data_IF_343457200229
#
_entry.id   IF_343457200229
#
_cell.length_a   1.000
_cell.length_b   1.000
_cell.length_c   1.000
_cell.angle_alpha   90.00
_cell.angle_beta   90.00
_cell.angle_gamma   90.00
#
_symmetry.space_group_name_H-M   'P 1'
#
loop_
_entity.id
_entity.type
_entity.pdbx_description
1 polymer ?
#
# COMPACT_ATOMS: atom_id res chain seq x y z
N UNK A 1 -12.31 18.18 10.08
CA UNK A 1 -11.57 17.94 11.11
C UNK A 1 -10.44 17.30 11.45
N UNK A 2 -10.19 17.63 12.86
CA UNK A 2 -8.59 17.61 13.08
C UNK A 2 -7.89 16.23 13.57
N UNK A 3 -6.83 15.89 12.65
CA UNK A 3 -6.54 14.72 12.86
C UNK A 3 -5.48 14.90 13.88
N UNK A 4 -5.69 13.91 14.74
CA UNK A 4 -4.61 14.24 16.20
C UNK A 4 -3.61 13.21 15.47
N UNK A 5 -1.94 14.41 15.89
CA UNK A 5 -0.46 14.20 15.68
C UNK A 5 -0.03 12.51 16.37
N UNK A 6 -0.77 12.42 17.37
CA UNK A 6 -0.64 11.61 17.93
C UNK A 6 -0.88 10.32 17.19
N UNK A 7 -2.08 10.13 16.06
CA UNK A 7 -2.92 9.05 15.20
C UNK A 7 -1.29 8.47 14.21
N UNK A 8 -0.46 9.63 13.70
CA UNK A 8 0.77 9.21 12.99
C UNK A 8 2.11 9.13 13.56
N UNK A 9 2.78 8.63 12.65
CA UNK A 9 4.15 8.51 13.18
C UNK A 9 5.01 8.25 12.00
N UNK A 10 6.01 9.21 11.87
CA UNK A 10 6.80 9.45 11.13
C UNK A 10 7.92 7.73 10.94
N UNK A 11 8.18 7.52 9.46
CA UNK A 11 8.99 6.59 9.07
C UNK A 11 9.47 7.13 8.34
N UNK A 12 10.78 6.74 8.07
CA UNK A 12 11.85 7.42 6.81
C UNK A 12 12.15 5.79 6.22
N UNK A 13 11.70 6.09 4.81
CA UNK A 13 11.44 5.23 4.02
C UNK A 13 12.40 5.60 2.87
N UNK A 14 13.40 4.72 1.95
CA UNK A 14 14.23 4.63 0.68
C UNK A 14 13.19 4.23 -0.13
N UNK A 15 12.97 4.93 -1.53
CA UNK A 15 12.34 4.56 -2.88
C UNK A 15 13.22 3.24 -3.74
N UNK A 16 12.90 1.92 -3.69
CA UNK A 16 13.72 1.10 -4.30
C UNK A 16 13.45 1.69 -6.08
N UNK A 17 12.59 2.43 -6.30
CA UNK A 17 13.09 2.29 -7.93
C UNK A 17 13.64 4.05 -7.99
N UNK A 18 14.05 5.19 -7.54
CA UNK A 18 14.88 6.12 -7.18
C UNK A 18 16.04 6.70 -6.04
N UNK A 19 15.66 5.42 -5.39
CA UNK A 19 16.81 5.31 -4.00
C UNK A 19 16.85 6.73 -3.43
N UNK A 20 15.98 7.32 -3.54
CA UNK A 20 15.51 8.97 -2.51
C UNK A 20 15.04 8.39 -1.57
N UNK A 21 15.51 9.01 -0.32
CA UNK A 21 15.23 9.06 1.22
C UNK A 21 13.43 10.16 1.57
N UNK A 22 13.05 9.42 1.88
CA UNK A 22 11.50 10.38 2.35
C UNK A 22 11.38 10.06 3.73
N UNK A 23 10.32 10.64 4.28
CA UNK A 23 9.94 10.75 5.57
C UNK A 23 7.99 10.36 4.94
N UNK A 24 7.83 9.44 5.27
CA UNK A 24 6.06 9.10 5.41
C UNK A 24 5.51 9.08 7.05
N UNK A 25 4.27 9.71 7.17
CA UNK A 25 3.50 9.51 8.23
C UNK A 25 2.55 8.21 8.01
N UNK A 26 3.08 7.74 8.96
CA UNK A 26 1.97 5.90 9.35
C UNK A 26 1.15 6.26 10.08
N UNK A 27 -0.15 5.84 9.62
CA UNK A 27 -1.14 5.45 10.57
C UNK A 27 -1.00 4.59 11.71
N UNK A 28 -1.31 4.21 12.93
CA UNK A 28 -1.31 3.62 14.15
C UNK A 28 -2.60 2.64 13.91
N UNK A 29 -2.63 1.60 12.67
CA UNK A 29 -4.10 1.11 12.35
C UNK A 29 -4.56 0.18 13.83
N UNK A 30 -4.25 -0.19 14.48
CA UNK A 30 -4.15 -1.12 15.72
C UNK A 30 -5.19 -0.51 16.99
N UNK A 31 -5.54 1.60 16.62
CA UNK A 31 -6.53 2.04 16.77
C UNK A 31 -7.62 1.85 16.26
N UNK A 32 -8.06 1.27 15.10
CA UNK A 32 -9.15 1.66 14.43
C UNK A 32 -10.33 -0.11 14.30
N UNK A 33 -11.26 0.56 14.43
CA UNK A 33 -11.83 -0.79 14.63
C UNK A 33 -12.63 -0.57 13.38
N UNK A 34 -13.12 -1.60 13.21
CA UNK A 34 -14.59 -1.48 11.96
C UNK A 34 -15.48 -1.52 12.90
N UNK A 35 -16.96 -0.57 12.05
CA UNK A 35 -17.91 -0.34 12.93
C UNK A 35 -19.15 -1.54 12.09
N UNK A 36 -19.37 -1.13 10.80
CA UNK A 36 -20.00 -1.98 10.08
C UNK A 36 -19.18 -2.05 8.32
N UNK A 37 -19.93 -3.46 7.43
CA UNK A 37 -19.57 -3.63 6.46
C UNK A 37 -20.65 -3.49 5.17
N UNK A 38 -20.84 -2.88 4.69
CA UNK A 38 -21.55 -2.49 3.83
C UNK A 38 -21.62 -4.10 2.79
N UNK A 39 -23.08 -3.67 1.90
CA UNK A 39 -23.25 -4.73 1.15
C UNK A 39 -22.11 -5.53 0.09
N UNK A 40 -21.02 -4.39 -0.30
CA UNK A 40 -20.47 -4.72 -1.09
C UNK A 40 -18.68 -5.31 -0.24
N UNK A 41 -19.16 -5.47 1.03
CA UNK A 41 -17.58 -5.70 1.68
C UNK A 41 -17.63 -4.27 2.37
N UNK A 42 -17.01 -3.41 1.72
CA UNK A 42 -16.30 -2.25 2.20
C UNK A 42 -16.50 -2.25 3.87
N UNK A 43 -15.16 -2.04 4.82
CA UNK A 43 -15.98 -1.78 5.42
C UNK A 43 -15.41 -0.18 6.10
N UNK A 44 -16.58 0.27 7.10
CA UNK A 44 -16.88 1.27 7.88
C UNK A 44 -16.24 1.55 9.04
N UNK A 45 -15.13 2.64 9.39
CA UNK A 45 -14.64 2.54 10.31
C UNK A 45 -15.19 3.24 11.56
N UNK A 46 -15.04 2.98 12.59
CA UNK A 46 -15.31 3.65 13.85
C UNK A 46 -14.63 4.95 13.63
N UNK A 47 -14.95 6.69 13.88
CA UNK A 47 -14.56 7.48 13.96
C UNK A 47 -14.14 8.41 12.63
N UNK A 48 -13.54 9.08 12.83
CA UNK A 48 -13.62 10.04 11.62
C UNK A 48 -12.66 10.15 10.50
N UNK A 49 -11.23 9.53 10.74
CA UNK A 49 -10.55 8.92 10.04
C UNK A 49 -10.54 7.62 9.34
N UNK A 50 -10.30 7.50 8.06
CA UNK A 50 -10.44 6.43 7.47
C UNK A 50 -8.94 5.62 7.07
N UNK A 51 -8.84 5.19 7.80
CA UNK A 51 -7.39 4.19 7.88
C UNK A 51 -7.38 3.84 6.12
N UNK A 52 -8.13 3.12 5.25
CA UNK A 52 -8.02 3.06 3.92
C UNK A 52 -7.08 4.29 2.69
N UNK A 53 -7.20 5.19 3.25
CA UNK A 53 -7.10 6.91 2.91
C UNK A 53 -5.12 6.71 3.34
N UNK A 54 -4.62 5.95 4.25
CA UNK A 54 -3.47 5.81 4.60
C UNK A 54 -2.61 4.72 3.89
N UNK A 55 -3.32 3.84 3.18
CA UNK A 55 -2.94 2.05 3.16
C UNK A 55 -1.43 2.11 1.74
N UNK A 56 -1.74 2.86 0.97
CA UNK A 56 -1.01 3.10 0.01
C UNK A 56 0.21 4.31 -0.01
N UNK A 57 1.67 4.12 0.34
CA UNK A 57 2.85 5.01 0.35
C UNK A 57 3.16 5.12 -1.21
N UNK A 58 3.15 6.34 -1.41
CA UNK A 58 3.68 7.23 -2.48
C UNK A 58 5.10 7.95 -2.33
N UNK A 59 6.06 7.38 -3.20
CA UNK A 59 7.00 8.27 -3.33
C UNK A 59 7.01 9.93 -3.99
N UNK A 60 7.56 10.79 -3.39
CA UNK A 60 7.46 12.29 -3.87
C UNK A 60 8.26 12.64 -4.99
N UNK A 61 9.20 11.82 -5.04
CA UNK A 61 10.23 11.82 -6.66
C UNK A 61 10.07 11.05 -7.66
N UNK A 62 9.46 9.82 -7.74
CA UNK A 62 9.39 9.12 -8.65
C UNK A 62 7.84 8.39 -8.76
N UNK A 63 6.93 9.06 -7.71
CA UNK A 63 5.64 8.52 -7.92
C UNK A 63 5.29 7.09 -8.04
N UNK A 64 6.62 6.16 -8.00
CA UNK A 64 6.24 4.97 -7.88
C UNK A 64 5.41 4.76 -6.36
N UNK A 65 4.10 4.12 -6.33
CA UNK A 65 3.05 3.97 -5.39
C UNK A 65 2.92 1.99 -5.06
N UNK A 66 2.91 2.07 -4.03
CA UNK A 66 2.29 0.80 -3.37
C UNK A 66 2.26 0.74 -1.71
N UNK A 67 1.98 -0.67 -1.11
CA UNK A 67 1.79 -0.46 0.33
C UNK A 67 3.12 -0.37 0.96
N UNK A 68 3.58 -0.11 2.10
CA UNK A 68 4.90 -0.16 2.86
C UNK A 68 5.46 -1.41 2.85
N UNK A 69 5.39 -2.51 3.06
CA UNK A 69 5.92 -3.96 2.71
C UNK A 69 7.00 -3.37 1.26
N UNK A 70 6.19 -2.68 0.43
CA UNK A 70 6.98 -2.57 -1.41
C UNK A 70 7.88 -1.22 -1.27
N UNK A 71 8.32 -0.78 -0.36
CA UNK A 71 9.07 0.26 0.16
C UNK A 71 9.76 0.18 1.36
N UNK A 72 10.79 -0.84 1.32
CA UNK A 72 12.22 -0.97 1.45
C UNK A 72 13.32 -0.90 0.89
N UNK A 73 14.16 -0.40 0.83
CA UNK A 73 15.50 -0.97 0.11
C UNK A 73 16.24 -2.56 0.29
N UNK A 74 16.17 -2.72 1.36
CA UNK A 74 16.93 -4.01 1.83
C UNK A 74 15.64 -4.80 2.68
N UNK A 75 15.53 -5.91 2.81
CA UNK A 75 15.02 -6.51 3.83
C UNK A 75 15.35 -6.92 4.70
N UNK A 76 14.55 -5.90 6.59
CA UNK A 76 15.17 -6.12 7.29
C UNK A 76 16.41 -7.27 7.98
N UNK A 77 17.26 -6.97 8.66
CA UNK A 77 18.00 -8.60 8.88
C UNK A 77 17.20 -9.11 9.41
N UNK A 78 16.08 -9.25 10.22
CA UNK A 78 14.64 -9.66 10.68
C UNK A 78 13.94 -10.82 9.48
N UNK A 79 13.68 -9.43 8.67
CA UNK A 79 13.07 -10.07 7.07
C UNK A 79 13.92 -11.08 6.85
N UNK A 80 15.23 -10.99 6.60
CA UNK A 80 16.47 -11.70 6.34
C UNK A 80 15.82 -13.49 6.85
N UNK A 81 16.59 -12.82 8.28
CA UNK A 81 16.01 -14.18 9.13
C UNK A 81 15.04 -14.98 9.03
N UNK A 82 14.03 -14.17 8.90
CA UNK A 82 12.24 -14.89 8.68
C UNK A 82 12.62 -16.06 7.68
N UNK A 83 13.08 -15.38 6.23
CA UNK A 83 13.13 -16.00 5.02
C UNK A 83 13.77 -17.27 5.20
N UNK A 84 15.57 -16.90 5.76
CA UNK A 84 16.34 -18.13 6.08
C UNK A 84 15.57 -19.33 6.78
N UNK A 85 14.79 -18.95 7.94
CA UNK A 85 14.25 -19.78 8.61
C UNK A 85 13.17 -20.32 8.24
N UNK A 86 12.40 -19.85 7.43
CA UNK A 86 11.31 -20.47 6.47
C UNK A 86 12.05 -21.31 5.42
N UNK A 87 13.21 -20.81 4.76
CA UNK A 87 13.67 -22.02 3.89
C UNK A 87 14.09 -23.00 4.64
N UNK A 88 14.62 -23.05 5.43
CA UNK A 88 15.22 -23.92 6.55
C UNK A 88 14.36 -25.07 6.87
N UNK A 89 13.05 -24.66 7.33
CA UNK A 89 11.49 -25.49 7.99
C UNK A 89 10.66 -25.54 6.77
N UNK A 90 11.20 -25.36 5.77
CA UNK A 90 9.91 -25.21 4.20
C UNK A 90 9.20 -26.22 4.12
N UNK A 91 9.46 -27.54 4.46
CA UNK A 91 8.74 -28.90 4.60
C UNK A 91 7.70 -28.87 5.43
N UNK A 92 8.20 -28.41 6.85
CA UNK A 92 7.18 -28.39 7.85
C UNK A 92 6.47 -27.34 8.03
N UNK A 93 6.91 -25.76 7.03
CA UNK A 93 5.71 -25.02 7.19
C UNK A 93 4.84 -25.32 6.04
N UNK A 94 5.34 -26.00 4.46
CA UNK A 94 4.41 -26.33 3.78
C UNK A 94 3.41 -26.94 4.25
N UNK A 95 4.06 -28.21 5.21
CA UNK A 95 2.69 -29.31 5.76
C UNK A 95 1.69 -28.17 6.97
N UNK A 96 2.02 -27.52 7.33
CA UNK A 96 1.62 -27.14 8.31
C UNK A 96 0.48 -26.07 7.93
N UNK A 97 0.93 -25.45 7.25
CA UNK A 97 0.49 -24.54 6.06
C UNK A 97 -0.69 -25.08 5.32
N UNK A 98 -0.52 -25.89 4.85
CA UNK A 98 -1.97 -26.53 3.67
C UNK A 98 -2.56 -26.98 4.78
N UNK A 99 -2.19 -27.51 6.24
CA UNK A 99 -3.43 -28.23 6.88
C UNK A 99 -4.17 -26.40 7.78
N UNK A 100 -3.81 -25.51 7.56
CA UNK A 100 -4.27 -24.40 8.48
C UNK A 100 -5.49 -23.65 7.14
N UNK A 101 -4.60 -23.61 5.62
CA UNK A 101 -5.28 -23.37 4.78
C UNK A 101 -6.89 -23.92 4.61
N UNK A 102 -6.73 -25.50 4.57
CA UNK A 102 -7.56 -26.41 4.84
C UNK A 102 -8.86 -26.11 5.48
N UNK A 103 -8.55 -25.65 6.39
CA UNK A 103 -8.91 -25.30 7.93
C UNK A 103 -9.53 -23.86 8.40
N UNK A 104 -8.87 -22.77 7.50
CA UNK A 104 -9.38 -21.65 7.70
C UNK A 104 -9.95 -21.24 6.38
N UNK A 105 -10.21 -21.48 5.19
CA UNK A 105 -10.45 -21.43 4.05
C UNK A 105 -9.57 -20.18 3.34
N UNK A 106 -8.62 -19.65 3.83
CA UNK A 106 -7.84 -18.47 3.38
C UNK A 106 -6.27 -18.86 2.87
N UNK A 107 -6.16 -19.86 1.94
CA UNK A 107 -5.46 -19.32 1.05
C UNK A 107 -3.73 -18.90 1.14
N UNK A 108 -3.35 -20.06 1.40
CA UNK A 108 -1.48 -20.28 1.14
C UNK A 108 -1.04 -19.19 -0.01
N UNK A 109 -1.57 -19.03 -1.06
CA UNK A 109 -1.34 -18.48 -2.24
C UNK A 109 -1.56 -16.72 -2.02
N UNK A 110 -1.96 -16.17 -0.98
CA UNK A 110 -1.39 -15.00 0.02
C UNK A 110 -0.06 -14.44 -0.15
N UNK A 111 0.92 -15.83 -0.05
CA UNK A 111 1.91 -15.12 0.55
C UNK A 111 3.23 -15.15 -0.40
N UNK A 112 3.26 -16.39 -0.99
CA UNK A 112 4.11 -16.63 -2.64
C UNK A 112 4.04 -15.57 -3.11
N UNK A 113 3.24 -14.86 -3.84
CA UNK A 113 3.03 -14.16 -4.82
C UNK A 113 3.31 -12.21 -4.12
N UNK A 114 2.68 -12.25 -3.00
CA UNK A 114 2.86 -10.71 -2.55
C UNK A 114 4.59 -10.96 -1.65
N UNK A 115 4.98 -12.36 -1.44
CA UNK A 115 6.72 -11.84 -1.21
C UNK A 115 7.27 -11.76 -2.42
N UNK A 116 6.74 -12.04 -3.87
CA UNK A 116 7.52 -12.34 -4.68
C UNK A 116 7.89 -10.51 -4.91
N UNK A 117 6.60 -9.55 -5.10
CA UNK A 117 6.31 -8.25 -4.86
C UNK A 117 7.42 -7.73 -3.38
N UNK A 118 8.07 -8.38 -2.75
CA UNK A 118 8.87 -7.51 -1.98
C UNK A 118 10.24 -7.20 -2.48
N UNK A 119 10.61 -8.65 -3.30
CA UNK A 119 11.90 -8.38 -4.05
C UNK A 119 11.68 -7.67 -5.21
N UNK A 120 12.41 -6.68 -5.65
CA UNK A 120 12.01 -5.96 -7.22
C UNK A 120 13.51 -6.49 -7.81
N UNK A 121 13.34 -7.06 -9.23
CA UNK A 121 14.25 -7.05 -9.97
C UNK A 121 14.89 -5.88 -10.58
N UNK A 122 16.41 -5.95 -11.15
CA UNK A 122 16.69 -5.18 -11.66
C UNK A 122 15.99 -4.62 -12.94
N UNK A 123 15.21 -5.74 -13.69
CA UNK A 123 14.66 -5.62 -15.03
C UNK A 123 13.15 -4.74 -14.49
N UNK A 124 12.90 -4.73 -13.36
CA UNK A 124 11.56 -4.22 -13.01
C UNK A 124 12.01 -2.58 -12.71
N UNK A 125 12.87 -2.33 -11.65
CA UNK A 125 13.40 -1.02 -11.83
C UNK A 125 13.38 -0.12 -13.01
N UNK A 126 14.26 -1.04 -13.66
CA UNK A 126 14.20 -0.31 -15.21
C UNK A 126 13.01 -0.10 -15.64
N UNK A 127 11.73 -0.94 -15.72
CA UNK A 127 10.55 -0.62 -16.25
C UNK A 127 10.07 0.53 -15.41
N UNK A 128 9.96 0.38 -14.44
CA UNK A 128 9.40 1.10 -13.55
C UNK A 128 9.71 2.65 -13.22
N UNK A 129 11.39 2.82 -14.09
CA UNK A 129 12.25 3.89 -14.16
C UNK A 129 11.76 4.60 -15.44
N UNK A 130 11.56 4.00 -16.58
CA UNK A 130 10.67 4.19 -17.41
C UNK A 130 9.18 4.81 -17.37
N UNK A 131 8.10 4.04 -16.91
CA UNK A 131 7.20 4.38 -16.42
C UNK A 131 6.94 5.47 -15.60
N UNK A 132 7.81 6.35 -14.96
CA UNK A 132 7.84 7.19 -14.30
C UNK A 132 7.31 8.32 -15.08
N UNK A 133 7.48 9.02 -15.92
CA UNK A 133 7.02 10.04 -16.66
C UNK A 133 5.12 9.94 -17.12
N UNK A 134 4.95 8.68 -17.05
CA UNK A 134 3.51 7.93 -17.13
C UNK A 134 2.66 8.09 -15.64
N UNK A 135 3.21 7.79 -14.21
CA UNK A 135 3.24 8.56 -12.97
C UNK A 135 2.88 10.11 -12.56
N UNK A 136 4.14 10.51 -13.33
CA UNK A 136 3.61 11.91 -13.03
C UNK A 136 2.67 12.49 -13.56
N UNK A 137 2.35 12.17 -14.88
CA UNK A 137 1.13 12.70 -15.96
C UNK A 137 0.07 12.00 -15.14
N UNK A 138 -0.03 11.19 -14.52
CA UNK A 138 -1.48 10.15 -13.89
C UNK A 138 -1.54 11.21 -12.32
N UNK A 139 -0.32 11.56 -11.86
CA UNK A 139 -0.72 12.49 -10.49
C UNK A 139 -0.31 14.38 -10.55
N UNK A 140 -0.60 14.56 -12.00
CA UNK A 140 -0.84 15.98 -11.96
C UNK A 140 -1.67 16.43 -11.01
N UNK A 141 -2.93 16.03 -10.93
CA UNK A 141 -3.60 16.47 -9.90
C UNK A 141 -3.62 16.92 -8.59
N UNK A 142 -2.19 15.95 -7.93
CA UNK A 142 -1.26 16.03 -6.77
C UNK A 142 -0.49 16.94 -7.36
N UNK A 143 0.27 17.45 -8.05
CA UNK A 143 1.43 18.28 -8.48
C UNK A 143 1.11 19.77 -8.33
N UNK A 144 -0.40 20.34 -9.10
CA UNK A 144 -0.62 20.96 -9.18
C UNK A 144 -1.38 21.74 -7.35
N UNK A 145 -0.79 20.71 -6.10
CA UNK A 145 -1.43 21.27 -4.96
C UNK A 145 -0.06 22.13 -4.28
N UNK A 146 0.83 22.02 -5.27
CA UNK A 146 2.70 22.52 -4.57
C UNK A 146 2.89 22.33 -2.93
N UNK A 147 2.48 20.82 -2.69
CA UNK A 147 2.91 20.38 -1.98
C UNK A 147 3.39 18.96 -1.65
N UNK A 148 4.46 18.87 -1.36
CA UNK A 148 4.99 17.54 -1.44
C UNK A 148 3.68 15.99 -0.62
N UNK A 149 3.93 15.51 -1.34
CA UNK A 149 2.58 14.22 -1.28
C UNK A 149 2.30 13.84 0.03
N UNK A 150 3.68 13.46 0.74
CA UNK A 150 3.77 13.11 1.86
C UNK A 150 3.17 13.93 3.14
N UNK A 151 3.15 15.45 3.27
CA UNK A 151 2.28 16.34 3.68
C UNK A 151 0.72 16.00 3.22
N UNK A 152 0.64 16.29 1.93
CA UNK A 152 -0.90 15.88 1.63
C UNK A 152 -1.52 14.45 2.34
N UNK A 153 -1.08 13.62 1.88
CA UNK A 153 -1.00 12.20 2.46
C UNK A 153 -1.35 12.34 4.37
N UNK A 154 -0.73 13.16 4.84
CA UNK A 154 -0.81 13.24 6.51
C UNK A 154 -1.96 13.72 6.55
N UNK A 155 -2.12 14.99 5.50
CA UNK A 155 -3.60 16.23 6.00
C UNK A 155 -4.87 15.26 5.75
N UNK A 156 -4.49 14.20 5.13
CA UNK A 156 -6.11 13.28 4.75
C UNK A 156 -6.79 13.74 3.27
N UNK A 157 -5.78 14.29 2.12
CA UNK A 157 -6.42 14.87 1.19
C UNK A 157 -6.84 13.63 0.23
N UNK A 158 -8.53 13.59 -0.03
CA UNK A 158 -9.26 12.72 -0.48
C UNK A 158 -8.81 12.31 -2.25
N UNK A 159 -8.34 13.44 -2.65
CA UNK A 159 -7.63 12.94 -3.90
C UNK A 159 -6.88 12.63 -3.99
N UNK A 160 -5.41 12.79 -3.34
CA UNK A 160 -4.61 12.58 -3.06
C UNK A 160 -4.48 10.59 -2.39
N UNK A 161 -5.50 10.42 -1.70
CA UNK A 161 -5.95 9.33 -1.26
C UNK A 161 -6.23 8.08 -2.74
N UNK A 162 -7.57 8.90 -3.45
CA UNK A 162 -7.65 7.72 -4.39
C UNK A 162 -6.64 7.56 -5.49
N UNK A 163 -6.04 8.69 -6.07
CA UNK A 163 -5.05 9.03 -6.69
C UNK A 163 -4.07 7.98 -6.45
N UNK A 164 -3.61 7.49 -5.25
CA UNK A 164 -2.70 7.09 -4.79
C UNK A 164 -2.40 5.15 -4.95
N UNK A 165 -4.28 4.95 -4.97
CA UNK A 165 -4.60 3.40 -5.23
C UNK A 165 -3.90 3.35 -6.95
N UNK A 166 -4.47 4.48 -7.33
CA UNK A 166 -4.24 4.48 -9.26
C UNK A 166 -2.91 4.53 -9.65
N UNK A 167 -1.78 5.30 -8.83
CA UNK A 167 -0.66 4.64 -9.24
C UNK A 167 0.17 3.60 -8.72
N UNK A 168 -0.52 2.84 -7.69
CA UNK A 168 -0.14 1.67 -7.19
C UNK A 168 -0.66 0.54 -7.61
N UNK A 169 -1.82 0.64 -8.59
CA UNK A 169 -2.37 -0.23 -9.72
C UNK A 169 -1.27 -0.15 -11.19
N UNK A 170 -0.97 0.84 -11.65
CA UNK A 170 -0.54 0.95 -12.43
C UNK A 170 0.78 0.32 -12.33
N UNK A 171 1.86 0.56 -10.54
CA UNK A 171 3.14 -0.09 -10.72
C UNK A 171 2.74 -1.67 -10.39
N UNK A 172 2.38 -1.72 -9.95
CA UNK A 172 1.77 -3.34 -9.87
C UNK A 172 1.29 -3.95 -11.04
N UNK A 173 0.95 -3.40 -12.10
CA UNK A 173 1.01 -3.94 -13.24
C UNK A 173 2.31 -3.96 -14.07
N UNK A 174 3.26 -3.12 -13.91
CA UNK A 174 4.64 -2.76 -14.09
C UNK A 174 5.54 -4.26 -13.72
N UNK A 175 4.75 -4.29 -12.60
CA UNK A 175 5.89 -5.60 -11.49
C UNK A 175 5.11 -7.33 -11.75
N UNK A 176 3.94 -6.81 -12.43
CA UNK A 176 3.53 -8.36 -12.93
C UNK A 176 2.82 -8.90 -11.97
N UNK A 177 2.10 -7.68 -10.72
CA UNK A 177 1.15 -8.49 -9.95
C UNK A 177 0.22 -9.14 -10.20
N UNK A 178 -0.25 -10.07 -9.37
CA UNK A 178 -0.85 -10.93 -9.63
C UNK A 178 -2.19 -10.71 -9.78
N UNK A 179 -3.82 -11.21 -10.35
CA UNK A 179 -4.75 -10.75 -10.14
C UNK A 179 -5.29 -10.31 -9.43
N UNK A 180 -5.26 -10.65 -8.04
CA UNK A 180 -5.92 -10.76 -7.09
C UNK A 180 -5.23 -9.39 -5.90
N UNK A 181 -3.91 -9.25 -6.34
CA UNK A 181 -2.93 -8.02 -5.54
C UNK A 181 -4.14 -6.88 -6.32
N UNK A 182 -3.84 -6.92 -8.05
CA UNK A 182 -4.41 -6.15 -8.46
C UNK A 182 -5.96 -5.77 -8.32
N UNK A 183 -6.71 -6.87 -7.96
CA UNK A 183 -8.46 -7.27 -8.07
C UNK A 183 -8.36 -6.25 -6.55
N UNK A 184 -7.83 -6.70 -5.33
CA UNK A 184 -7.68 -6.16 -4.48
C UNK A 184 -7.05 -4.60 -3.83
N UNK A 185 -6.15 -3.93 -4.84
CA UNK A 185 -5.63 -2.82 -5.26
C UNK A 185 -7.13 -2.21 -5.86
N UNK A 186 -7.85 -2.26 -6.99
CA UNK A 186 -9.18 -1.64 -7.28
C UNK A 186 -10.31 -1.69 -6.72
N UNK A 187 -10.43 -2.85 -5.50
CA UNK A 187 -11.26 -2.94 -4.89
C UNK A 187 -11.40 -1.23 -3.42
N UNK A 188 -9.83 -1.21 -3.10
CA UNK A 188 -9.83 -0.49 -2.26
C UNK A 188 -9.82 1.09 -2.55
N UNK A 189 -9.53 1.27 -3.96
CA UNK A 189 -9.59 2.03 -4.81
C UNK A 189 -11.06 2.48 -4.82
N UNK A 190 -11.92 1.69 -5.51
CA UNK A 190 -13.23 2.15 -5.56
C UNK A 190 -13.90 2.42 -4.40
N UNK A 191 -13.48 1.85 -3.58
CA UNK A 191 -13.97 2.30 -2.22
C UNK A 191 -13.48 3.77 -1.49
N UNK A 192 -12.29 3.92 -1.80
CA UNK A 192 -11.89 4.98 -1.24
C UNK A 192 -12.24 6.07 -2.08
N UNK A 193 -12.96 6.23 -3.34
CA UNK A 193 -13.55 7.23 -3.88
C UNK A 193 -14.57 7.64 -3.47
N UNK A 194 -15.72 6.13 -3.56
CA UNK A 194 -16.93 6.02 -2.73
C UNK A 194 -16.65 6.87 -1.55
N UNK A 195 -15.83 6.73 -0.30
CA UNK A 195 -15.47 7.49 0.91
C UNK A 195 -15.70 8.89 0.98
N UNK A 196 -14.47 9.15 -0.31
CA UNK A 196 -14.00 10.23 -0.37
C UNK A 196 -15.63 11.15 -1.07
N UNK A 197 -16.03 10.54 -1.86
CA UNK A 197 -17.46 11.54 -2.72
C UNK A 197 -18.31 11.41 -1.52
N UNK A 198 -18.66 10.37 -0.56
CA UNK A 198 -19.61 10.44 0.39
C UNK A 198 -19.16 11.59 1.68
N UNK A 199 -17.91 11.50 1.89
CA UNK A 199 -17.21 12.78 2.60
C UNK A 199 -17.45 14.40 2.15
N UNK A 200 -17.21 14.58 0.83
CA UNK A 200 -17.31 15.89 0.33
C UNK A 200 -19.18 15.93 0.22
N UNK A 201 -19.75 14.92 0.39
CA UNK A 201 -20.93 15.55 0.28
C UNK A 201 -21.86 16.57 1.42
N UNK A 202 -21.02 15.95 2.75
CA UNK A 202 -21.48 16.61 3.98
C UNK A 202 -20.54 17.97 4.74
N UNK A 203 -19.69 18.45 3.77
CA UNK A 203 -19.16 20.05 3.61
C UNK A 203 -19.22 20.78 2.65
#
# INVERSE_FOLDING_TARGET
>A
MTVSDRSFFPKELVCPVCEKSFTRFNLNKARFSISKRDIDYRPIYLGSINPRFYAICVCPNCFYSGEDRFFCPHMSDDELRRKQFFEGHRAQWESKSRVRAASSGQQIWKDTAAEKLRTISSEEVNLLRKISPLLKKSAAGILLKDKPINELQKQGDLDVAVRSYELAAICYKGRNANHRILGYTYLNGAWASRDAAEMSIFF
#
